data_IF_492046625412
#
_entry.id   IF_492046625412
#
_cell.length_a   1.000
_cell.length_b   1.000
_cell.length_c   1.000
_cell.angle_alpha   90.00
_cell.angle_beta   90.00
_cell.angle_gamma   90.00
#
_symmetry.space_group_name_H-M   'P 1'
#
loop_
_entity.id
_entity.type
_entity.pdbx_description
1 polymer ?
#
# COMPACT_ATOMS: atom_id res chain seq x y z
N UNK A 1 22.54 -24.07 -7.01
CA UNK A 1 21.37 -22.72 -7.55
C UNK A 1 20.47 -22.55 -8.02
N UNK A 2 19.59 -22.45 -7.09
CA UNK A 2 18.15 -22.41 -7.20
C UNK A 2 17.76 -20.74 -7.18
N UNK A 3 17.40 -20.36 -8.57
CA UNK A 3 16.68 -19.49 -8.93
C UNK A 3 15.42 -18.78 -8.71
N UNK A 4 15.28 -17.69 -7.25
CA UNK A 4 13.93 -16.98 -6.90
C UNK A 4 13.39 -16.55 -8.01
N UNK A 5 12.69 -17.24 -8.67
CA UNK A 5 11.70 -16.66 -9.95
C UNK A 5 10.66 -15.96 -9.09
N UNK A 6 10.76 -14.91 -8.36
CA UNK A 6 10.08 -13.78 -7.67
C UNK A 6 8.34 -13.76 -8.66
N UNK A 7 7.61 -14.09 -8.95
CA UNK A 7 6.79 -14.54 -9.93
C UNK A 7 6.45 -12.94 -10.14
N UNK A 8 5.78 -12.58 -11.76
CA UNK A 8 5.31 -11.77 -12.75
C UNK A 8 4.29 -10.77 -11.39
N UNK A 9 4.52 -9.35 -11.85
CA UNK A 9 3.75 -8.80 -10.78
C UNK A 9 1.90 -8.96 -10.56
N UNK A 10 1.17 -9.13 -9.96
CA UNK A 10 0.20 -9.66 -10.16
C UNK A 10 -0.81 -8.15 -10.74
N UNK A 11 -1.04 -8.16 -12.18
CA UNK A 11 -0.84 -7.00 -12.83
C UNK A 11 -2.61 -6.43 -12.87
N UNK A 12 -3.43 -7.50 -12.34
CA UNK A 12 -4.93 -7.50 -11.63
C UNK A 12 -4.83 -6.72 -10.46
N UNK A 13 -3.97 -6.93 -9.34
CA UNK A 13 -3.76 -5.93 -7.90
C UNK A 13 -3.29 -4.61 -8.56
N UNK A 14 -2.86 -4.57 -9.48
CA UNK A 14 -2.41 -3.31 -9.73
C UNK A 14 -3.23 -2.38 -10.58
N UNK A 15 -4.18 -2.97 -11.06
CA UNK A 15 -5.24 -1.98 -11.97
C UNK A 15 -6.41 -1.96 -11.08
N UNK A 16 -6.83 -2.89 -10.17
CA UNK A 16 -7.61 -2.82 -9.15
C UNK A 16 -7.37 -1.51 -8.24
N UNK A 17 -6.05 -1.13 -7.69
CA UNK A 17 -5.75 -0.40 -6.99
C UNK A 17 -5.98 0.76 -7.48
N UNK A 18 -5.84 1.15 -8.98
CA UNK A 18 -5.66 1.97 -9.96
C UNK A 18 -7.05 2.59 -9.60
N UNK A 19 -8.32 1.92 -9.88
CA UNK A 19 -9.43 1.99 -9.74
C UNK A 19 -9.93 2.83 -8.64
N UNK A 20 -9.63 2.05 -7.10
CA UNK A 20 -9.68 2.35 -6.10
C UNK A 20 -9.19 4.22 -5.90
N UNK A 21 -7.79 4.36 -6.22
CA UNK A 21 -7.23 5.05 -6.13
C UNK A 21 -7.74 6.42 -7.32
N UNK A 22 -8.16 6.39 -8.19
CA UNK A 22 -8.72 7.21 -8.84
C UNK A 22 -10.41 7.70 -8.19
N UNK A 23 -10.70 6.80 -7.32
CA UNK A 23 -11.59 7.66 -6.53
C UNK A 23 -11.32 9.09 -5.16
N UNK A 24 -10.26 8.47 -5.11
CA UNK A 24 -9.81 9.56 -4.19
C UNK A 24 -8.49 10.41 -4.46
N UNK A 25 -8.42 11.01 -5.84
CA UNK A 25 -7.57 11.80 -6.71
C UNK A 25 -7.18 11.41 -7.55
N UNK A 26 -6.20 12.13 -8.42
CA UNK A 26 -5.21 12.09 -9.74
C UNK A 26 -4.09 11.31 -9.12
N UNK A 27 -4.20 9.98 -10.02
CA UNK A 27 -3.22 8.68 -10.09
C UNK A 27 -1.88 8.75 -10.81
N UNK A 28 -0.79 8.70 -10.07
CA UNK A 28 0.36 8.10 -10.80
C UNK A 28 0.82 6.83 -11.21
N UNK A 29 0.92 6.68 -12.08
CA UNK A 29 1.86 5.23 -11.52
C UNK A 29 3.50 4.91 -11.14
N UNK A 30 3.98 4.23 -10.53
CA UNK A 30 5.74 4.88 -10.52
C UNK A 30 6.30 3.70 -11.00
N UNK A 31 6.66 4.11 -12.23
CA UNK A 31 7.73 3.06 -12.85
C UNK A 31 8.56 2.05 -11.53
N UNK A 32 7.94 0.45 -11.14
CA UNK A 32 8.76 -0.30 -10.04
C UNK A 32 9.75 -0.47 -10.79
N UNK A 33 10.53 -0.71 -9.92
CA UNK A 33 12.03 -0.79 -9.61
C UNK A 33 11.96 -1.62 -8.43
N UNK A 34 13.13 -2.48 -7.89
CA UNK A 34 12.97 -3.17 -6.55
C UNK A 34 13.20 -2.02 -5.05
N UNK A 35 13.69 -0.88 -5.38
CA UNK A 35 13.74 0.16 -4.39
C UNK A 35 12.71 1.38 -4.61
N UNK A 36 11.71 1.35 -5.74
CA UNK A 36 10.67 2.12 -5.45
C UNK A 36 9.88 1.70 -4.09
N UNK A 37 9.68 2.37 -3.22
CA UNK A 37 9.04 3.01 -2.10
C UNK A 37 7.90 2.43 -2.07
N UNK A 38 6.90 3.22 -3.23
CA UNK A 38 5.50 2.98 -3.58
C UNK A 38 5.48 3.04 -5.49
N UNK A 39 4.16 2.26 -5.30
CA UNK A 39 3.51 1.62 -6.88
C UNK A 39 2.69 2.91 -7.27
N UNK A 40 2.01 3.56 -6.49
CA UNK A 40 0.66 4.38 -6.92
C UNK A 40 1.46 6.06 -6.23
N UNK A 41 1.14 7.23 -6.83
CA UNK A 41 0.81 8.04 -5.51
C UNK A 41 -0.33 9.01 -6.27
N UNK A 42 -0.99 9.17 -5.29
CA UNK A 42 -2.49 10.29 -5.43
C UNK A 42 -2.26 11.29 -4.97
N UNK A 43 -2.64 12.27 -5.48
CA UNK A 43 -3.21 13.81 -5.43
C UNK A 43 -4.43 14.01 -5.06
N UNK A 44 -4.78 14.19 -3.91
CA UNK A 44 -6.33 14.49 -3.73
C UNK A 44 -6.18 15.05 -2.29
N UNK A 45 -7.84 15.37 -2.08
CA UNK A 45 -7.86 16.09 -0.52
C UNK A 45 -6.88 17.18 0.11
N UNK A 46 -6.32 18.02 -0.48
CA UNK A 46 -4.92 18.59 -0.12
C UNK A 46 -3.60 17.70 0.40
N UNK A 47 -3.59 16.20 0.11
CA UNK A 47 -2.50 15.67 -0.02
C UNK A 47 -2.18 14.58 -1.00
N UNK A 48 -0.49 14.18 -1.09
CA UNK A 48 -0.49 13.43 -1.50
C UNK A 48 0.30 11.80 -0.89
N UNK A 49 -0.15 11.07 -1.31
CA UNK A 49 -0.58 9.95 -0.89
C UNK A 49 0.43 8.94 -1.58
N UNK A 50 1.09 8.54 -1.34
CA UNK A 50 2.14 7.76 -1.15
C UNK A 50 2.01 5.96 -1.20
N UNK A 51 0.95 5.17 -2.07
CA UNK A 51 0.63 3.63 -1.88
C UNK A 51 1.44 2.86 -2.85
N UNK A 52 1.86 1.39 -1.15
CA UNK A 52 2.64 0.26 -1.84
C UNK A 52 1.39 -0.63 -1.66
N UNK A 53 1.55 -1.53 -2.61
CA UNK A 53 0.24 -2.69 -2.88
C UNK A 53 0.93 -4.04 -2.35
N UNK A 54 0.25 -5.08 -1.30
CA UNK A 54 1.28 -5.93 -1.41
C UNK A 54 -0.52 -7.19 -1.34
N UNK A 55 -0.17 -8.41 -1.75
CA UNK A 55 -0.84 -9.50 -1.73
C UNK A 55 -0.79 -10.62 -0.62
N UNK A 56 -1.32 -10.84 -0.08
CA UNK A 56 -1.66 -11.48 1.45
C UNK A 56 -2.20 -12.84 1.14
N UNK A 57 -1.97 -13.75 1.92
CA UNK A 57 -3.03 -14.95 2.01
C UNK A 57 -3.83 -15.14 3.14
N UNK A 58 -4.22 -14.54 3.78
CA UNK A 58 -5.03 -14.35 4.57
C UNK A 58 -5.39 -12.91 5.23
N UNK A 59 -6.43 -11.92 4.43
CA UNK A 59 -7.21 -10.91 4.72
C UNK A 59 -7.01 -10.93 6.23
N UNK A 60 -7.69 -11.67 7.23
CA UNK A 60 -8.05 -11.65 8.63
C UNK A 60 -7.03 -11.97 9.49
N UNK A 61 -5.49 -11.34 9.18
CA UNK A 61 -4.96 -11.33 10.29
C UNK A 61 -4.92 -10.04 10.80
N UNK A 62 -4.29 -9.48 12.20
CA UNK A 62 -4.58 -8.44 12.39
C UNK A 62 -3.27 -7.33 12.09
N UNK A 63 -3.53 -6.28 12.52
CA UNK A 63 -2.78 -5.08 12.22
C UNK A 63 -1.28 -5.69 12.68
N UNK A 64 -1.02 -6.20 13.36
CA UNK A 64 -0.01 -6.64 13.88
C UNK A 64 0.74 -7.58 13.01
N UNK A 65 0.22 -8.54 12.76
CA UNK A 65 0.62 -9.42 11.92
C UNK A 65 1.09 -9.47 10.30
N UNK A 66 -0.01 -8.57 10.22
CA UNK A 66 0.15 -7.98 8.84
C UNK A 66 1.56 -6.58 8.74
N UNK A 67 1.91 -5.88 9.96
CA UNK A 67 3.05 -4.93 10.22
C UNK A 67 4.48 -6.34 9.98
N UNK A 68 3.93 -7.39 10.52
CA UNK A 68 5.12 -8.20 10.80
C UNK A 68 6.01 -9.01 9.74
N UNK A 69 4.81 -9.38 8.97
CA UNK A 69 4.75 -10.18 7.49
C UNK A 69 5.30 -9.27 6.33
N UNK A 70 4.72 -7.77 6.15
CA UNK A 70 4.96 -7.09 5.33
C UNK A 70 6.19 -5.53 6.28
N UNK A 71 7.20 -6.09 7.04
CA UNK A 71 7.93 -5.28 7.69
C UNK A 71 8.73 -4.62 6.52
N UNK A 72 9.50 -5.40 5.83
CA UNK A 72 10.20 -4.47 4.67
C UNK A 72 9.61 -3.25 3.45
N UNK A 73 8.20 -4.15 3.30
CA UNK A 73 7.23 -2.72 2.40
C UNK A 73 7.09 -1.63 2.98
N UNK A 74 7.26 -1.76 4.74
CA UNK A 74 6.53 -0.97 5.65
C UNK A 74 7.85 0.39 6.00
N UNK A 75 9.13 -0.70 5.90
CA UNK A 75 10.11 0.12 6.04
C UNK A 75 10.53 0.61 4.87
N UNK A 76 10.49 0.34 3.14
CA UNK A 76 10.27 0.96 2.48
C UNK A 76 9.49 2.04 2.02
N UNK A 77 8.23 1.76 2.81
CA UNK A 77 7.46 3.55 2.84
C UNK A 77 7.60 4.19 3.26
N UNK A 78 8.35 3.89 4.91
CA UNK A 78 9.25 5.12 5.55
C UNK A 78 10.38 5.76 5.51
N UNK A 79 10.67 5.17 4.21
CA UNK A 79 11.78 6.52 3.56
C UNK A 79 11.30 7.49 2.84
N UNK A 80 9.68 7.70 2.82
CA UNK A 80 8.91 8.91 2.34
C UNK A 80 9.01 9.30 3.61
N UNK A 81 8.87 10.90 3.72
CA UNK A 81 8.64 11.69 4.88
C UNK A 81 7.52 11.73 5.22
N UNK A 82 6.64 10.81 6.38
CA UNK A 82 5.33 10.90 6.77
C UNK A 82 4.82 12.64 7.30
N UNK A 83 3.75 13.29 7.10
CA UNK A 83 3.40 14.86 7.67
C UNK A 83 1.66 15.10 7.62
N UNK A 84 1.39 16.01 7.54
CA UNK A 84 -0.01 16.58 7.36
C UNK A 84 -0.59 16.31 6.01
N UNK A 85 0.93 16.63 4.86
CA UNK A 85 -0.03 16.76 3.24
C UNK A 85 0.80 15.37 2.96
N UNK A 86 1.69 14.49 3.39
CA UNK A 86 2.28 13.34 2.80
C UNK A 86 1.41 12.20 3.64
N UNK A 87 1.13 11.63 3.30
CA UNK A 87 1.02 10.01 3.71
C UNK A 87 1.38 9.22 3.02
N UNK A 88 1.63 8.21 3.79
CA UNK A 88 1.92 6.33 2.93
C UNK A 88 1.42 5.83 3.69
N UNK A 89 0.64 4.80 2.07
CA UNK A 89 -0.55 3.78 2.49
C UNK A 89 -0.02 2.23 2.16
N UNK A 90 0.03 1.24 3.24
CA UNK A 90 0.00 0.09 2.75
C UNK A 90 -1.38 -0.64 2.46
N UNK A 91 -1.83 -0.86 1.06
CA UNK A 91 -2.60 -1.46 0.57
C UNK A 91 -2.54 -3.11 0.45
N UNK A 92 -3.34 -3.64 1.15
CA UNK A 92 -3.22 -5.44 0.98
C UNK A 92 -4.17 -5.72 0.76
N UNK A 93 -4.39 -6.72 -0.09
CA UNK A 93 -5.21 -7.40 -1.01
C UNK A 93 -5.44 -9.52 -0.68
N UNK A 94 -6.48 -9.46 -1.01
CA UNK A 94 -6.47 -11.27 -0.71
C UNK A 94 -6.71 -11.89 -2.09
N UNK A 95 -6.47 -12.88 -2.35
CA UNK A 95 -6.76 -13.94 -3.37
C UNK A 95 -7.76 -13.95 -4.00
N UNK A 96 -8.84 -13.59 -2.93
CA UNK A 96 -10.67 -13.09 -3.10
C UNK A 96 -11.15 -11.83 -3.89
N UNK A 97 -9.95 -10.89 -3.91
CA UNK A 97 -10.32 -9.12 -4.14
C UNK A 97 -10.61 -8.71 -3.30
N UNK A 98 -10.72 -8.67 -1.62
CA UNK A 98 -10.73 -8.30 -0.45
C UNK A 98 -9.75 -7.27 -0.29
N UNK A 99 -9.86 -6.19 -0.08
CA UNK A 99 -9.15 -4.87 0.18
C UNK A 99 -9.10 -4.86 1.89
N UNK A 100 -7.98 -4.35 2.11
CA UNK A 100 -7.83 -3.57 3.83
C UNK A 100 -6.37 -2.45 3.08
N UNK A 101 -6.41 -1.45 3.82
CA UNK A 101 -6.29 -0.49 3.55
C UNK A 101 -5.58 0.29 5.52
N UNK A 102 -3.75 0.82 5.05
CA UNK A 102 -3.39 0.62 6.22
C UNK A 102 -2.22 2.47 6.02
N UNK A 103 -2.53 3.44 7.10
CA UNK A 103 -2.03 4.47 7.19
C UNK A 103 -0.07 4.05 8.06
N UNK A 104 0.86 4.31 7.05
CA UNK A 104 1.82 3.61 7.65
C UNK A 104 2.74 5.59 8.46
N UNK A 105 2.67 5.44 10.07
CA UNK A 105 3.21 6.11 10.95
C UNK A 105 4.51 5.37 10.90
N UNK A 106 5.30 6.68 11.80
CA UNK A 106 6.38 6.32 12.03
C UNK A 106 6.77 4.99 12.55
N UNK A 107 6.01 4.82 13.81
CA UNK A 107 5.60 3.67 14.83
C UNK A 107 4.70 2.81 14.79
N UNK A 108 3.75 2.47 14.01
CA UNK A 108 3.00 2.06 13.86
C UNK A 108 1.64 1.65 12.69
N UNK A 109 0.95 0.72 12.45
CA UNK A 109 -0.15 1.13 11.03
C UNK A 109 -1.15 1.44 12.10
N UNK A 110 -2.06 2.11 10.94
CA UNK A 110 -3.02 2.64 11.28
C UNK A 110 -4.44 2.39 10.03
N UNK A 111 -5.35 1.08 10.41
CA UNK A 111 -6.16 1.16 9.47
C UNK A 111 -7.54 1.92 8.89
N UNK A 112 -7.41 2.18 7.85
CA UNK A 112 -7.87 3.69 7.70
C UNK A 112 -9.05 2.92 6.44
N UNK A 113 -9.95 3.54 6.39
CA UNK A 113 -11.10 3.21 5.14
C UNK A 113 -10.91 3.41 3.70
N UNK A 114 -11.60 2.76 3.07
CA UNK A 114 -10.93 2.81 1.73
C UNK A 114 -10.86 4.57 1.01
N UNK A 115 -11.71 5.65 1.62
CA UNK A 115 -10.96 6.52 1.00
C UNK A 115 -10.12 7.46 1.64
N UNK A 116 -9.35 7.06 2.96
CA UNK A 116 -8.19 7.22 3.08
C UNK A 116 -8.09 8.00 4.74
N UNK A 117 -9.97 7.88 5.41
CA UNK A 117 -10.44 8.30 6.29
C UNK A 117 -9.94 7.08 7.84
N UNK A 118 -9.42 7.95 8.70
CA UNK A 118 -9.46 6.77 10.02
C UNK A 118 -10.54 6.28 10.55
N UNK A 119 -10.64 4.73 10.59
CA UNK A 119 -11.49 3.78 11.04
C UNK A 119 -11.49 4.19 12.86
N UNK A 120 -12.34 4.74 12.94
CA UNK A 120 -12.37 5.94 14.26
C UNK A 120 -13.52 4.87 15.05
#
# INVERSE_FOLDING_TARGET
MSGVTRGRPPTQGIRQAVMLARARGIVMEIRQTNESPAVLVITGNSRVTFVRIRRIESIRRSPAEIEAEDREAIALLRTIPGNNTISRELWVYSKFGTWRFFSVEDGWLLEIHRDGSPLI
#
